data_IF_446935307660
#
_entry.id   IF_446935307660
#
_cell.length_a   1.000
_cell.length_b   1.000
_cell.length_c   1.000
_cell.angle_alpha   90.00
_cell.angle_beta   90.00
_cell.angle_gamma   90.00
#
_symmetry.space_group_name_H-M   'P 1'
#
loop_
_entity.id
_entity.type
_entity.pdbx_description
1 polymer ?
#
# COMPACT_ATOMS: atom_id res chain seq x y z
N UNK A 1 -39.40 21.72 -31.15
CA UNK A 1 -38.51 20.63 -31.61
C UNK A 1 -36.92 20.33 -31.35
N UNK A 2 -36.44 21.63 -31.01
CA UNK A 2 -35.02 21.61 -30.70
C UNK A 2 -34.28 20.85 -29.29
N UNK A 3 -35.57 20.33 -28.31
CA UNK A 3 -35.23 20.00 -27.03
C UNK A 3 -34.64 18.42 -27.02
N UNK A 4 -35.54 18.00 -27.83
CA UNK A 4 -35.37 16.35 -28.97
C UNK A 4 -33.97 16.36 -29.18
N UNK A 5 -33.00 17.14 -30.48
CA UNK A 5 -32.09 17.06 -30.43
C UNK A 5 -31.01 17.04 -29.83
N UNK A 6 -30.94 18.57 -28.55
CA UNK A 6 -30.00 18.61 -28.08
C UNK A 6 -29.71 16.86 -26.69
N UNK A 7 -31.12 16.44 -26.71
CA UNK A 7 -31.02 14.97 -25.70
C UNK A 7 -30.36 14.20 -26.39
N UNK A 8 -30.47 14.22 -28.04
CA UNK A 8 -30.17 13.25 -28.41
C UNK A 8 -28.36 13.46 -28.69
N UNK A 9 -28.11 14.37 -28.79
CA UNK A 9 -27.31 14.99 -29.00
C UNK A 9 -25.65 15.24 -27.40
N UNK A 10 -26.23 14.65 -26.22
CA UNK A 10 -25.95 14.50 -25.30
C UNK A 10 -25.66 13.05 -24.69
N UNK A 11 -26.72 12.22 -25.05
CA UNK A 11 -27.13 11.20 -25.40
C UNK A 11 -25.49 10.71 -26.49
N UNK A 12 -25.70 10.98 -27.61
CA UNK A 12 -24.24 10.50 -28.40
C UNK A 12 -23.13 10.69 -27.71
N UNK A 13 -22.79 12.41 -27.45
CA UNK A 13 -21.64 12.35 -26.62
C UNK A 13 -21.37 11.56 -25.15
N UNK A 14 -22.41 10.89 -24.57
CA UNK A 14 -21.92 10.44 -23.20
C UNK A 14 -22.07 8.73 -24.07
N UNK A 15 -22.19 8.59 -25.23
CA UNK A 15 -22.27 6.70 -25.77
C UNK A 15 -20.61 7.04 -26.27
N UNK A 16 -20.23 8.62 -26.81
CA UNK A 16 -18.61 8.25 -27.41
C UNK A 16 -17.82 8.77 -26.37
N UNK A 17 -18.24 9.41 -25.43
CA UNK A 17 -17.22 9.33 -24.25
C UNK A 17 -16.76 8.01 -23.62
N UNK A 18 -16.79 6.56 -24.29
CA UNK A 18 -15.97 5.90 -23.09
C UNK A 18 -15.45 6.46 -22.32
N UNK A 19 -15.42 6.18 -21.06
CA UNK A 19 -14.32 5.96 -19.94
C UNK A 19 -12.70 5.31 -20.70
N UNK A 20 -12.09 6.24 -21.17
CA UNK A 20 -10.94 5.46 -21.10
C UNK A 20 -10.90 4.88 -19.91
N UNK A 21 -10.83 3.47 -20.24
CA UNK A 21 -10.60 2.97 -18.68
C UNK A 21 -9.07 2.69 -19.03
N UNK A 22 -8.38 3.70 -17.97
CA UNK A 22 -7.00 3.58 -17.92
C UNK A 22 -6.29 2.30 -17.91
N UNK A 23 -5.14 2.50 -17.71
CA UNK A 23 -4.66 0.65 -17.93
C UNK A 23 -2.94 1.12 -17.24
N UNK A 24 -2.80 0.17 -16.65
CA UNK A 24 -1.47 -0.42 -16.03
C UNK A 24 -1.13 -1.19 -17.06
N UNK A 25 -1.56 -1.79 -18.47
CA UNK A 25 -0.93 -2.52 -19.06
C UNK A 25 0.36 -1.98 -19.82
N UNK A 26 0.20 -0.39 -20.36
CA UNK A 26 1.30 0.33 -20.95
C UNK A 26 2.62 0.57 -20.06
N UNK A 27 3.64 -0.06 -20.74
CA UNK A 27 4.49 0.43 -20.08
C UNK A 27 5.98 1.55 -21.21
N UNK A 28 6.20 2.69 -20.02
CA UNK A 28 7.49 3.39 -20.76
C UNK A 28 8.71 2.62 -21.39
N UNK A 29 9.58 3.14 -21.92
CA UNK A 29 11.07 2.25 -21.96
C UNK A 29 11.64 2.39 -21.04
N UNK A 30 12.44 1.20 -20.84
CA UNK A 30 13.08 1.03 -18.80
C UNK A 30 12.48 0.82 -17.77
N UNK A 31 10.58 1.23 -17.82
CA UNK A 31 9.73 0.98 -16.96
C UNK A 31 10.01 -0.31 -15.86
N UNK A 32 10.03 0.17 -14.53
CA UNK A 32 9.94 -1.06 -13.80
C UNK A 32 8.56 -2.45 -14.30
N UNK A 33 9.13 -3.73 -14.48
CA UNK A 33 7.99 -4.76 -14.61
C UNK A 33 8.12 -5.96 -13.74
N UNK A 34 7.01 -6.35 -12.91
CA UNK A 34 7.23 -7.26 -12.03
C UNK A 34 6.90 -8.43 -12.77
N UNK A 35 7.64 -9.56 -12.10
CA UNK A 35 7.58 -10.90 -12.53
C UNK A 35 6.12 -11.56 -12.13
N UNK A 36 4.88 -11.70 -12.82
CA UNK A 36 3.83 -12.60 -12.51
C UNK A 36 3.14 -11.62 -13.55
N UNK A 37 3.50 -10.27 -14.11
CA UNK A 37 2.36 -9.71 -14.65
C UNK A 37 2.28 -10.38 -15.86
N UNK A 38 1.09 -10.19 -16.49
CA UNK A 38 0.42 -10.43 -17.81
C UNK A 38 -0.09 -9.32 -18.61
N UNK A 39 -0.39 -9.37 -19.70
CA UNK A 39 -1.00 -8.82 -20.89
C UNK A 39 -0.36 -7.06 -20.88
N UNK A 40 0.91 -7.45 -20.89
CA UNK A 40 1.57 -6.09 -21.00
C UNK A 40 1.80 -5.72 -22.20
N UNK A 41 1.49 -4.35 -22.49
CA UNK A 41 2.06 -3.68 -23.85
C UNK A 41 2.87 -2.82 -23.55
N UNK A 42 4.19 -3.35 -24.15
CA UNK A 42 5.62 -3.20 -24.68
C UNK A 42 5.89 -2.63 -25.81
N UNK A 43 4.78 -2.36 -26.53
CA UNK A 43 4.28 -1.41 -27.75
C UNK A 43 6.06 -0.17 -28.02
N UNK A 44 5.49 0.87 -27.08
CA UNK A 44 6.54 2.17 -26.60
C UNK A 44 7.81 1.66 -26.10
N UNK A 45 7.83 0.46 -25.62
CA UNK A 45 9.75 -0.12 -25.11
C UNK A 45 10.75 -0.45 -25.85
N UNK A 46 9.47 -1.06 -26.84
CA UNK A 46 10.73 -2.01 -27.49
C UNK A 46 11.21 -1.42 -29.17
N UNK A 47 10.92 -0.77 -28.86
CA UNK A 47 10.99 0.60 -30.49
C UNK A 47 11.35 -0.27 -31.73
N UNK A 48 10.59 -1.42 -31.96
CA UNK A 48 10.86 -2.68 -33.52
C UNK A 48 12.59 -3.39 -32.90
N UNK A 49 13.09 -3.38 -31.46
CA UNK A 49 13.91 -4.49 -30.87
C UNK A 49 12.94 -5.81 -31.16
N UNK A 50 13.91 -7.02 -31.99
CA UNK A 50 13.04 -8.61 -31.86
C UNK A 50 13.85 -9.13 -30.85
N UNK A 51 14.78 -8.89 -30.13
CA UNK A 51 15.55 -9.72 -28.82
C UNK A 51 15.74 -8.92 -28.16
N UNK A 52 15.32 -8.95 -26.80
CA UNK A 52 15.98 -8.31 -25.49
C UNK A 52 16.76 -9.35 -24.46
N UNK A 53 17.12 -8.84 -24.37
CA UNK A 53 18.52 -9.77 -23.46
C UNK A 53 19.08 -9.07 -21.89
N UNK A 54 19.40 -10.07 -21.07
CA UNK A 54 20.04 -9.77 -19.60
C UNK A 54 21.31 -9.86 -19.95
N UNK A 55 22.02 -9.34 -19.08
CA UNK A 55 23.48 -9.39 -18.77
C UNK A 55 23.65 -9.43 -16.92
N UNK A 56 24.10 -9.77 -16.23
CA UNK A 56 24.47 -9.71 -14.51
C UNK A 56 24.81 -7.86 -14.67
N UNK A 57 24.24 -7.77 -13.26
CA UNK A 57 25.06 -6.34 -12.87
C UNK A 57 26.63 -6.09 -13.23
N UNK A 58 27.16 -4.73 -13.49
CA UNK A 58 28.32 -4.83 -14.20
C UNK A 58 29.02 -5.71 -15.14
N UNK A 59 28.67 -6.28 -15.54
CA UNK A 59 28.80 -7.22 -16.76
C UNK A 59 29.33 -6.87 -18.34
N UNK A 60 30.07 -6.88 -18.92
CA UNK A 60 30.68 -6.97 -20.08
C UNK A 60 29.49 -6.92 -21.24
N UNK A 61 28.95 -6.19 -21.40
CA UNK A 61 27.71 -6.15 -22.85
C UNK A 61 28.45 -6.40 -24.12
N UNK A 62 29.52 -6.32 -24.11
CA UNK A 62 30.62 -7.03 -25.11
C UNK A 62 30.55 -8.29 -25.53
N UNK A 63 30.39 -9.19 -24.05
CA UNK A 63 30.03 -10.53 -24.09
C UNK A 63 28.63 -11.24 -24.52
N UNK A 64 28.70 -12.31 -24.82
CA UNK A 64 27.39 -12.77 -24.56
C UNK A 64 26.09 -12.63 -23.29
N UNK A 65 25.13 -12.56 -23.70
CA UNK A 65 23.99 -12.33 -22.68
C UNK A 65 24.20 -13.55 -22.17
N UNK A 66 24.03 -13.45 -20.64
CA UNK A 66 23.07 -14.43 -19.68
C UNK A 66 21.93 -15.21 -20.29
N UNK A 67 21.01 -14.55 -20.61
CA UNK A 67 19.87 -14.76 -21.10
C UNK A 67 18.97 -14.26 -22.36
N UNK A 68 18.45 -14.34 -22.89
CA UNK A 68 17.56 -13.63 -24.39
C UNK A 68 16.36 -14.01 -24.81
N UNK A 69 15.76 -13.33 -25.02
CA UNK A 69 14.22 -13.82 -25.37
C UNK A 69 14.02 -13.08 -26.74
N UNK A 70 13.23 -13.88 -27.85
CA UNK A 70 12.89 -13.18 -28.64
C UNK A 70 11.30 -13.26 -28.37
N UNK A 71 11.43 -11.80 -28.77
CA UNK A 71 10.01 -10.83 -28.79
C UNK A 71 9.04 -10.86 -30.06
N UNK A 72 10.02 -10.69 -31.38
CA UNK A 72 9.46 -10.92 -32.51
C UNK A 72 10.83 -11.80 -33.84
N UNK A 73 10.28 -12.66 -34.68
CA UNK A 73 10.65 -13.07 -35.96
C UNK A 73 9.97 -14.38 -36.63
N UNK A 74 9.47 -13.60 -37.97
CA UNK A 74 9.59 -14.72 -38.91
C UNK A 74 8.84 -15.99 -38.58
N UNK A 75 7.58 -16.76 -39.46
CA UNK A 75 7.16 -17.95 -39.50
C UNK A 75 6.75 -18.13 -37.97
N UNK A 76 5.39 -17.87 -37.46
CA UNK A 76 4.22 -18.39 -37.26
C UNK A 76 4.47 -18.58 -35.27
N UNK A 77 5.25 -17.83 -34.60
CA UNK A 77 4.84 -17.79 -32.63
C UNK A 77 5.62 -15.68 -32.61
N UNK A 78 4.41 -15.19 -32.17
CA UNK A 78 4.58 -13.79 -32.05
C UNK A 78 4.50 -13.98 -30.32
N UNK A 79 5.54 -13.34 -29.67
CA UNK A 79 4.80 -12.72 -28.31
C UNK A 79 4.51 -11.44 -28.76
N UNK A 80 2.79 -11.34 -28.24
CA UNK A 80 2.63 -10.27 -28.98
C UNK A 80 2.84 -8.78 -28.06
N UNK A 81 3.47 -7.78 -28.48
CA UNK A 81 4.11 -6.85 -28.44
C UNK A 81 2.99 -5.86 -26.93
N UNK A 82 1.74 -6.27 -26.78
CA UNK A 82 0.98 -5.76 -26.74
C UNK A 82 0.25 -6.87 -25.42
N UNK A 83 0.77 -8.04 -25.56
CA UNK A 83 0.19 -9.51 -24.28
C UNK A 83 1.14 -9.86 -24.19
N UNK A 84 2.71 -8.95 -23.74
CA UNK A 84 3.45 -9.93 -23.11
C UNK A 84 3.24 -9.86 -21.87
N UNK A 85 4.25 -11.06 -21.53
CA UNK A 85 4.14 -11.66 -20.05
C UNK A 85 5.38 -11.87 -19.51
N UNK A 86 5.52 -11.30 -18.58
CA UNK A 86 6.50 -11.37 -17.71
C UNK A 86 6.81 -12.48 -16.37
N UNK A 87 7.16 -13.73 -17.41
CA UNK A 87 6.62 -14.76 -16.85
C UNK A 87 7.98 -15.37 -16.05
N UNK A 88 6.94 -16.12 -14.35
CA UNK A 88 8.05 -16.60 -13.45
C UNK A 88 9.32 -17.57 -14.43
N UNK A 89 9.12 -18.08 -15.37
CA UNK A 89 9.73 -19.14 -15.57
C UNK A 89 10.99 -18.58 -16.50
N UNK A 90 10.47 -17.32 -17.22
CA UNK A 90 11.47 -16.88 -18.04
C UNK A 90 12.40 -15.66 -17.44
N UNK A 91 11.84 -15.21 -16.51
CA UNK A 91 12.47 -14.12 -15.66
C UNK A 91 13.04 -14.37 -14.45
N UNK A 92 12.36 -15.30 -13.79
CA UNK A 92 13.24 -15.77 -12.36
C UNK A 92 14.31 -15.89 -12.22
N UNK A 93 15.87 -15.29 -11.44
CA UNK A 93 16.53 -15.42 -11.19
C UNK A 93 17.68 -14.28 -12.66
N UNK A 94 16.90 -13.56 -12.75
CA UNK A 94 17.28 -12.53 -14.04
C UNK A 94 16.70 -11.26 -13.70
N UNK A 95 16.70 -10.63 -12.18
CA UNK A 95 16.10 -9.22 -12.54
C UNK A 95 16.98 -8.21 -12.92
N UNK A 96 16.68 -6.90 -13.11
CA UNK A 96 17.17 -6.02 -13.28
C UNK A 96 17.16 -5.23 -14.53
N UNK A 97 18.27 -4.72 -15.58
CA UNK A 97 17.35 -4.07 -17.23
C UNK A 97 17.75 -5.33 -17.95
N UNK A 98 16.85 -5.37 -18.68
CA UNK A 98 16.55 -5.87 -20.11
C UNK A 98 16.52 -4.74 -21.33
N UNK A 99 17.83 -5.09 -21.57
CA UNK A 99 18.73 -4.60 -23.25
C UNK A 99 17.78 -4.81 -24.19
N UNK A 100 17.76 -3.88 -25.38
CA UNK A 100 17.63 -4.58 -26.44
C UNK A 100 18.85 -4.86 -27.21
N UNK A 101 18.93 -6.37 -27.52
CA UNK A 101 19.95 -7.15 -27.97
C UNK A 101 20.50 -6.46 -29.54
N UNK A 102 19.76 -6.83 -30.44
CA UNK A 102 19.81 -6.56 -31.96
C UNK A 102 20.06 -5.05 -32.82
N UNK A 103 19.81 -4.39 -31.55
CA UNK A 103 20.21 -2.60 -31.93
C UNK A 103 21.59 -1.88 -31.14
N UNK A 104 22.45 -0.78 -32.30
CA UNK A 104 23.43 -0.67 -31.00
C UNK A 104 23.02 1.06 -31.38
N UNK A 105 23.08 1.46 -30.49
CA UNK A 105 23.43 1.26 -28.87
C UNK A 105 22.71 0.58 -28.22
N UNK A 106 23.15 -0.04 -27.14
CA UNK A 106 22.28 -0.95 -26.83
C UNK A 106 21.25 0.37 -25.53
N UNK A 107 19.55 -0.17 -25.66
CA UNK A 107 18.96 0.75 -24.51
C UNK A 107 18.07 -0.08 -23.87
N UNK A 108 17.83 -0.10 -22.78
CA UNK A 108 17.14 -0.64 -21.78
C UNK A 108 15.47 -0.71 -22.06
N UNK A 109 15.37 -1.77 -22.46
CA UNK A 109 13.82 -1.70 -23.12
C UNK A 109 12.41 -1.57 -21.88
N UNK A 110 13.16 -2.65 -20.59
CA UNK A 110 12.33 -2.69 -18.88
C UNK A 110 13.25 -3.01 -17.78
N UNK A 111 12.94 -2.99 -17.12
CA UNK A 111 13.71 -3.13 -15.79
C UNK A 111 12.80 -4.37 -15.11
N UNK A 112 13.36 -5.27 -14.62
CA UNK A 112 12.45 -6.30 -14.04
C UNK A 112 12.37 -6.32 -12.36
N UNK A 113 11.58 -6.92 -11.77
CA UNK A 113 11.84 -6.43 -10.79
C UNK A 113 11.24 -8.25 -10.33
N UNK A 114 11.40 -8.92 -8.75
CA UNK A 114 10.86 -9.61 -8.17
C UNK A 114 9.26 -9.02 -7.39
N UNK A 115 8.58 -9.32 -7.02
CA UNK A 115 7.27 -8.22 -6.75
C UNK A 115 7.63 -8.57 -5.22
N UNK A 116 7.71 -7.60 -4.43
CA UNK A 116 7.40 -8.00 -2.85
C UNK A 116 6.52 -6.79 -2.54
N UNK A 117 5.67 -7.59 -1.34
CA UNK A 117 4.84 -6.51 -0.47
C UNK A 117 4.69 -7.59 0.94
N UNK A 118 4.97 -6.84 1.92
CA UNK A 118 4.65 -7.38 3.45
C UNK A 118 3.53 -5.92 3.65
N UNK A 119 2.41 -6.96 4.79
CA UNK A 119 1.83 -6.26 5.62
C UNK A 119 2.51 -6.50 7.10
N UNK A 120 1.91 -5.10 7.62
CA UNK A 120 2.03 -5.58 9.37
C UNK A 120 1.26 -4.62 10.20
N UNK A 121 1.16 -4.94 11.68
CA UNK A 121 0.37 -4.42 12.53
C UNK A 121 1.46 -3.22 13.18
N UNK A 122 0.92 -1.89 13.21
CA UNK A 122 1.91 -1.27 13.84
C UNK A 122 1.54 0.05 15.07
N UNK A 123 2.22 -0.09 15.57
CA UNK A 123 2.02 0.67 17.15
C UNK A 123 2.14 2.13 16.80
N UNK A 124 1.65 3.33 16.71
CA UNK A 124 1.15 4.18 16.13
C UNK A 124 1.69 5.52 18.06
N UNK A 125 1.64 4.62 18.98
CA UNK A 125 2.59 5.35 20.33
C UNK A 125 3.76 5.57 20.52
N UNK A 126 4.04 3.87 19.94
CA UNK A 126 5.40 3.31 19.90
C UNK A 126 6.44 3.29 18.60
N UNK A 127 5.81 3.76 18.09
CA UNK A 127 6.27 3.47 16.78
C UNK A 127 6.91 2.13 15.98
N UNK A 128 6.67 1.13 16.72
CA UNK A 128 7.27 -0.27 16.56
C UNK A 128 5.85 -1.43 15.89
N UNK A 129 6.87 -2.37 15.32
CA UNK A 129 6.00 -3.49 14.82
C UNK A 129 5.53 -4.10 15.80
N UNK A 130 4.17 -4.64 15.99
CA UNK A 130 3.66 -5.32 16.59
C UNK A 130 2.58 -6.57 16.28
N UNK A 131 2.94 -6.86 15.17
CA UNK A 131 2.40 -7.86 14.43
C UNK A 131 2.62 -9.76 15.98
N UNK A 132 1.42 -10.34 15.41
CA UNK A 132 1.62 -11.19 16.32
C UNK A 132 1.36 -11.38 17.82
N UNK A 133 1.62 -10.03 18.36
CA UNK A 133 1.56 -9.59 19.95
C UNK A 133 0.40 -9.64 20.51
N UNK A 134 0.06 -10.12 21.91
CA UNK A 134 -0.99 -9.68 22.65
C UNK A 134 -0.48 -8.14 23.29
N UNK A 135 -1.74 -7.38 23.18
CA UNK A 135 -2.07 -5.97 23.57
C UNK A 135 -2.61 -5.53 23.98
N UNK A 136 -3.41 -4.38 25.04
CA UNK A 136 -4.82 -3.71 25.72
C UNK A 136 -5.31 -3.41 24.17
N UNK A 137 -6.58 -3.76 24.52
CA UNK A 137 -7.76 -3.64 23.61
C UNK A 137 -7.30 -1.83 23.40
N UNK A 138 -7.14 -1.37 23.96
CA UNK A 138 -6.71 0.47 23.87
C UNK A 138 -5.53 0.70 22.90
N UNK A 139 -5.20 -0.23 22.53
CA UNK A 139 -3.79 0.04 22.22
C UNK A 139 -3.65 1.03 20.65
N UNK A 140 -2.91 2.03 20.88
CA UNK A 140 -3.25 2.66 19.25
C UNK A 140 -2.81 2.35 18.14
N UNK A 141 -3.09 1.63 16.61
CA UNK A 141 -2.61 0.86 16.10
C UNK A 141 -3.43 1.15 14.67
N UNK A 142 -2.36 0.95 13.72
CA UNK A 142 -2.46 0.91 12.01
C UNK A 142 -2.12 -0.12 11.77
N UNK A 143 -2.11 -0.17 10.29
CA UNK A 143 -1.34 -1.43 9.40
C UNK A 143 -0.42 -0.71 8.64
N UNK A 144 0.69 -1.03 8.82
CA UNK A 144 2.18 -0.54 7.70
C UNK A 144 2.27 -1.83 6.69
N UNK A 145 1.89 -1.11 5.21
CA UNK A 145 2.11 -2.05 3.90
C UNK A 145 3.70 -1.29 3.64
N UNK A 146 4.78 -2.70 3.15
CA UNK A 146 5.72 -1.88 2.22
C UNK A 146 5.98 -2.68 0.99
N UNK A 147 6.34 -2.11 0.13
CA UNK A 147 6.39 -2.63 -1.03
C UNK A 147 7.45 -1.60 -2.27
N UNK A 148 7.60 -2.77 -3.44
CA UNK A 148 8.32 -2.13 -4.27
C UNK A 148 7.47 -1.90 -5.32
N UNK A 149 6.15 -2.39 -5.52
CA UNK A 149 5.09 -2.46 -6.49
C UNK A 149 4.28 -1.04 -6.43
N UNK A 150 5.08 0.16 -5.53
CA UNK A 150 4.41 1.29 -5.53
C UNK A 150 4.99 1.92 -7.14
N UNK A 151 6.06 1.59 -7.85
CA UNK A 151 6.30 2.03 -8.70
C UNK A 151 5.73 1.77 -10.14
N UNK A 152 4.93 1.29 -10.25
CA UNK A 152 4.14 0.55 -11.09
C UNK A 152 2.96 1.72 -11.22
N UNK A 153 2.55 2.80 -9.88
CA UNK A 153 1.47 3.87 -9.59
C UNK A 153 2.18 4.89 -9.96
N UNK A 154 3.32 5.07 -11.13
CA UNK A 154 3.74 6.41 -11.49
C UNK A 154 3.65 6.24 -12.72
N UNK A 155 3.26 7.71 -12.88
CA UNK A 155 2.73 8.45 -15.10
C UNK A 155 4.01 8.27 -15.45
N UNK A 156 5.32 7.94 -15.33
CA UNK A 156 6.49 7.88 -16.13
C UNK A 156 6.88 7.08 -16.62
N UNK A 157 6.40 5.59 -15.42
CA UNK A 157 5.81 4.13 -16.00
C UNK A 157 4.79 3.58 -16.30
N UNK A 158 4.31 3.96 -16.50
CA UNK A 158 2.72 4.10 -17.12
C UNK A 158 1.87 4.63 -17.26
N UNK A 159 2.46 5.25 -18.99
CA UNK A 159 1.76 6.16 -19.32
C UNK A 159 -0.27 6.53 -19.22
N UNK A 160 -0.69 5.60 -19.30
CA UNK A 160 -1.89 5.12 -19.42
C UNK A 160 -2.61 5.03 -17.84
N UNK A 161 -1.82 4.83 -16.40
CA UNK A 161 -2.43 5.30 -15.25
C UNK A 161 -3.63 6.34 -14.90
N UNK A 162 -4.76 6.05 -14.05
CA UNK A 162 -5.33 6.68 -13.61
C UNK A 162 -5.70 6.48 -12.16
N UNK A 163 -5.87 6.74 -11.17
CA UNK A 163 -6.08 6.96 -9.69
C UNK A 163 -7.01 5.55 -9.46
N UNK A 164 -8.27 4.96 -10.63
CA UNK A 164 -9.04 4.39 -10.19
C UNK A 164 -8.07 2.85 -10.53
N UNK A 165 -6.89 2.77 -10.86
CA UNK A 165 -5.97 1.39 -11.11
C UNK A 165 -5.38 0.90 -10.24
N UNK A 166 -5.36 1.37 -9.03
CA UNK A 166 -4.92 0.47 -7.65
C UNK A 166 -5.30 -0.01 -7.72
N UNK A 167 -4.19 -1.59 -7.32
CA UNK A 167 -4.38 -2.76 -7.98
C UNK A 167 -3.91 -3.29 -6.30
N UNK A 168 -4.20 -2.77 -5.24
CA UNK A 168 -4.23 -3.45 -3.82
C UNK A 168 -5.42 -3.27 -2.96
N UNK A 169 -5.77 -4.72 -2.66
CA UNK A 169 -7.24 -4.90 -1.20
C UNK A 169 -6.92 -5.18 0.06
N UNK A 170 -6.81 -4.04 1.54
CA UNK A 170 -6.80 -4.60 2.77
C UNK A 170 -8.20 -5.37 3.11
N UNK A 171 -8.13 -6.19 3.68
CA UNK A 171 -9.21 -7.01 4.31
C UNK A 171 -8.79 -7.15 6.18
N UNK A 172 -9.78 -6.49 6.83
CA UNK A 172 -9.32 -6.67 8.25
C UNK A 172 -10.50 -7.78 8.81
N UNK A 173 -10.43 -8.87 9.46
CA UNK A 173 -10.82 -9.97 9.40
C UNK A 173 -11.15 -9.41 10.91
N UNK A 174 -12.33 -9.78 12.23
CA UNK A 174 -12.47 -9.92 13.48
C UNK A 174 -12.23 -11.24 13.93
N UNK A 175 -12.00 -11.54 14.93
CA UNK A 175 -11.57 -12.64 15.68
C UNK A 175 -12.79 -13.84 15.27
N UNK A 176 -14.00 -13.43 14.95
CA UNK A 176 -14.96 -14.50 14.50
C UNK A 176 -15.00 -14.79 13.16
N UNK A 177 -14.02 -14.16 12.41
CA UNK A 177 -13.92 -14.69 10.88
C UNK A 177 -14.67 -14.08 10.10
N UNK A 178 -15.18 -12.68 10.50
CA UNK A 178 -15.90 -11.88 9.94
C UNK A 178 -15.07 -10.43 9.26
N UNK A 179 -14.99 -10.05 8.10
CA UNK A 179 -14.48 -8.89 7.96
C UNK A 179 -15.19 -8.19 7.76
N UNK A 180 -14.60 -6.63 8.30
CA UNK A 180 -15.05 -5.33 8.86
C UNK A 180 -14.19 -4.25 7.45
N UNK A 181 -16.02 -3.58 7.20
CA UNK A 181 -15.80 -2.70 6.28
C UNK A 181 -15.83 -1.25 6.86
N UNK A 182 -16.21 -1.19 7.94
CA UNK A 182 -16.69 -0.02 8.81
C UNK A 182 -15.45 -0.01 10.34
N UNK A 183 -15.48 0.81 10.44
CA UNK A 183 -14.47 1.29 12.59
C UNK A 183 -15.29 2.11 12.47
N UNK A 184 -15.45 2.21 14.15
CA UNK A 184 -16.48 3.30 14.88
C UNK A 184 -15.56 3.95 15.62
N UNK A 185 -15.59 5.29 15.94
CA UNK A 185 -15.32 6.43 16.22
C UNK A 185 -15.58 6.38 17.64
N UNK A 186 -16.90 5.37 18.48
CA UNK A 186 -17.55 5.83 19.69
C UNK A 186 -18.61 5.00 19.64
N UNK A 187 -19.41 4.45 20.56
CA UNK A 187 -20.39 3.64 21.07
C UNK A 187 -21.74 4.21 19.86
N UNK A 188 -22.53 3.53 19.72
CA UNK A 188 -24.09 3.68 18.88
C UNK A 188 -24.58 4.44 20.05
N UNK A 189 -24.97 5.62 19.05
CA UNK A 189 -26.17 6.89 19.60
C UNK A 189 -25.78 7.95 20.28
N UNK A 190 -23.72 7.85 20.30
CA UNK A 190 -23.53 8.94 20.79
C UNK A 190 -23.21 10.30 20.01
N UNK A 191 -24.01 11.36 19.81
CA UNK A 191 -23.36 12.10 18.78
C UNK A 191 -22.39 12.49 18.30
N UNK A 192 -21.31 11.82 18.77
CA UNK A 192 -19.87 12.45 18.79
C UNK A 192 -19.33 11.31 17.36
N UNK A 193 -19.97 10.25 17.67
CA UNK A 193 -19.67 9.02 16.92
C UNK A 193 -19.87 9.13 15.56
N UNK A 194 -18.92 8.86 14.92
CA UNK A 194 -18.82 8.34 12.88
C UNK A 194 -18.64 7.54 12.96
N UNK A 195 -18.84 6.45 11.85
CA UNK A 195 -18.60 5.29 10.98
C UNK A 195 -17.95 6.07 10.05
N UNK A 196 -16.64 5.30 10.17
CA UNK A 196 -15.54 5.61 9.09
C UNK A 196 -15.02 4.27 8.34
N UNK A 197 -15.39 4.54 7.05
CA UNK A 197 -14.95 3.16 6.17
C UNK A 197 -13.30 2.68 6.53
N UNK A 198 -13.06 1.64 5.83
CA UNK A 198 -11.76 0.84 6.47
C UNK A 198 -10.97 0.94 5.19
N UNK A 199 -10.04 1.22 5.16
CA UNK A 199 -8.85 1.66 4.43
C UNK A 199 -8.79 0.57 3.68
N UNK A 200 -9.66 -0.48 2.48
CA UNK A 200 -9.30 -1.17 1.91
C UNK A 200 -8.98 -1.68 0.93
N UNK A 201 -8.70 -0.23 0.60
CA UNK A 201 -7.82 0.24 -1.46
C UNK A 201 -6.74 1.08 -1.02
N UNK A 202 -6.09 1.02 -0.37
CA UNK A 202 -4.66 2.02 -0.42
C UNK A 202 -4.72 2.31 -1.85
N UNK A 203 -4.13 3.81 -2.47
CA UNK A 203 -2.89 4.14 -3.51
C UNK A 203 -1.97 4.26 -3.53
N UNK A 204 -0.67 3.27 -3.18
CA UNK A 204 0.25 3.34 -2.60
C UNK A 204 1.32 4.00 -4.08
N UNK A 205 1.78 5.16 -3.65
CA UNK A 205 2.91 5.65 -4.84
C UNK A 205 4.32 5.87 -3.97
N UNK A 206 3.87 5.57 -2.76
CA UNK A 206 5.15 5.30 -1.51
C UNK A 206 5.65 3.82 -1.64
N UNK A 207 7.44 3.61 -1.41
CA UNK A 207 7.23 2.33 -0.61
C UNK A 207 6.79 2.11 0.54
N UNK A 208 6.42 2.90 1.68
CA UNK A 208 5.54 2.92 2.58
C UNK A 208 4.25 3.25 2.79
N UNK A 209 3.57 2.83 3.64
CA UNK A 209 1.66 3.08 3.77
C UNK A 209 1.59 2.61 5.01
N UNK A 210 1.20 3.45 5.44
CA UNK A 210 -0.12 3.85 6.94
C UNK A 210 -1.32 3.37 6.57
N UNK A 211 -2.09 2.46 7.19
CA UNK A 211 -3.53 2.69 7.06
C UNK A 211 -4.15 3.37 7.06
N UNK A 212 -5.14 4.53 7.06
CA UNK A 212 -6.09 5.63 7.27
C UNK A 212 -7.06 5.05 8.15
N UNK A 213 -7.81 5.89 8.99
CA UNK A 213 -8.66 6.19 9.99
C UNK A 213 -8.49 4.96 10.90
N UNK A 214 -7.47 4.19 10.89
CA UNK A 214 -7.34 3.24 12.34
C UNK A 214 -6.84 4.07 13.26
N UNK A 215 -6.47 4.81 13.39
CA UNK A 215 -5.93 6.13 14.68
C UNK A 215 -7.24 6.43 15.44
N UNK A 216 -8.83 5.97 14.78
CA UNK A 216 -9.84 6.89 15.35
C UNK A 216 -10.74 5.39 15.40
N UNK A 217 -10.07 4.26 15.50
CA UNK A 217 -10.89 3.27 15.59
C UNK A 217 -10.76 2.70 17.19
N UNK A 218 -12.02 3.18 17.73
CA UNK A 218 -12.62 2.90 18.88
C UNK A 218 -12.73 1.53 19.42
N UNK A 219 -12.42 0.24 19.91
CA UNK A 219 -12.18 -1.21 19.64
C UNK A 219 -13.18 -1.28 21.12
N UNK A 220 -13.50 0.08 21.75
CA UNK A 220 -13.92 0.21 23.18
C UNK A 220 -15.88 0.29 22.75
N UNK A 221 -15.96 1.16 21.71
CA UNK A 221 -17.71 1.05 21.18
C UNK A 221 -18.69 0.24 21.21
N UNK A 222 -19.32 0.88 21.81
CA UNK A 222 -20.39 -0.31 22.20
C UNK A 222 -21.90 -0.02 21.50
N UNK A 223 -22.60 -1.13 21.15
CA UNK A 223 -24.02 -0.72 20.60
C UNK A 223 -25.18 -0.43 21.50
N UNK A 224 -26.25 -0.64 20.88
CA UNK A 224 -27.69 -0.08 21.72
C UNK A 224 -27.84 -1.00 22.49
N UNK A 225 -27.82 -2.28 22.87
CA UNK A 225 -27.55 -2.61 24.07
C UNK A 225 -26.84 -3.04 24.88
N UNK A 226 -25.81 -2.40 24.79
CA UNK A 226 -24.47 -1.85 25.74
C UNK A 226 -23.13 -3.09 25.73
N UNK A 227 -23.75 -3.52 24.94
CA UNK A 227 -22.98 -4.95 24.33
C UNK A 227 -21.92 -4.41 23.68
N UNK A 228 -20.12 -5.08 23.46
CA UNK A 228 -19.00 -4.29 22.54
C UNK A 228 -19.52 -4.40 21.41
N UNK A 229 -19.18 -3.49 20.42
CA UNK A 229 -19.31 -4.25 18.89
C UNK A 229 -18.12 -4.84 18.47
N UNK A 230 -16.96 -4.93 19.22
CA UNK A 230 -15.63 -5.33 18.33
C UNK A 230 -15.49 -6.34 20.13
N UNK A 231 -15.54 -7.48 19.34
CA UNK A 231 -14.86 -8.54 20.68
C UNK A 231 -13.48 -8.72 20.52
N UNK A 232 -12.82 -8.67 21.66
CA UNK A 232 -11.56 -8.94 22.03
C UNK A 232 -10.66 -10.46 21.16
N UNK A 233 -9.64 -10.45 20.77
CA UNK A 233 -9.06 -11.53 20.25
C UNK A 233 -8.26 -11.33 19.11
N UNK A 234 -7.98 -12.36 18.54
CA UNK A 234 -7.05 -12.51 17.06
C UNK A 234 -8.02 -11.62 15.90
N UNK A 235 -7.45 -10.01 15.77
CA UNK A 235 -7.78 -9.44 14.41
C UNK A 235 -6.47 -9.75 13.08
N UNK A 236 -6.98 -9.72 12.21
CA UNK A 236 -5.85 -10.56 10.78
C UNK A 236 -5.95 -9.09 10.07
N UNK A 237 -5.15 -8.21 9.43
CA UNK A 237 -4.87 -7.37 8.51
C UNK A 237 -4.45 -8.82 7.19
N UNK A 238 -4.95 -8.90 5.97
CA UNK A 238 -4.59 -9.28 4.98
C UNK A 238 -4.53 -7.90 3.82
N UNK A 239 -3.63 -8.41 2.50
CA UNK A 239 -3.17 -7.21 1.47
C UNK A 239 -2.89 -8.29 0.50
N UNK A 240 -3.68 -8.36 -0.15
CA UNK A 240 -3.91 -8.77 -1.48
C UNK A 240 -3.53 -7.79 -2.29
N UNK A 241 -2.16 -8.34 -3.25
CA UNK A 241 -2.35 -7.16 -4.68
C UNK A 241 -2.34 -8.05 -5.64
N UNK A 242 -2.68 -7.73 -7.22
CA UNK A 242 -3.18 -7.94 -8.25
C UNK A 242 -3.17 -7.42 -9.75
N UNK A 243 -1.39 -6.13 -9.77
CA UNK A 243 -0.79 -5.94 -10.82
C UNK A 243 -0.79 -6.47 -11.59
N UNK A 244 -1.46 -6.23 -12.68
CA UNK A 244 -1.15 -6.63 -14.13
C UNK A 244 -1.99 -8.27 -13.98
N UNK A 245 -2.62 -8.98 -13.28
CA UNK A 245 -3.09 -10.08 -13.02
C UNK A 245 -2.18 -11.12 -12.35
N UNK A 246 -1.21 -10.85 -11.85
CA UNK A 246 -0.64 -11.14 -11.10
C UNK A 246 -0.75 -12.25 -10.42
N UNK A 247 -1.50 -12.14 -9.85
CA UNK A 247 -2.63 -13.54 -8.75
C UNK A 247 -2.52 -15.04 -9.84
N UNK A 248 -2.82 -14.53 -11.51
CA UNK A 248 -2.99 -15.81 -11.97
C UNK A 248 -1.72 -16.34 -12.40
N UNK A 249 -0.53 -16.14 -12.08
CA UNK A 249 0.62 -16.13 -12.35
C UNK A 249 1.58 -17.37 -11.03
N UNK A 250 1.02 -16.94 -10.08
CA UNK A 250 0.79 -17.06 -8.74
C UNK A 250 0.45 -18.63 -8.24
N UNK A 251 -0.22 -19.57 -8.28
CA UNK A 251 -0.91 -20.51 -8.02
C UNK A 251 -1.13 -21.35 -6.52
N UNK A 252 -0.10 -21.40 -6.06
CA UNK A 252 0.18 -21.83 -4.96
C UNK A 252 0.52 -20.50 -3.67
N UNK A 253 -0.21 -20.78 -2.15
CA UNK A 253 -0.36 -19.97 -1.41
C UNK A 253 1.56 -19.59 -0.87
N UNK A 254 2.39 -20.64 -1.15
CA UNK A 254 3.69 -20.37 -0.67
C UNK A 254 4.52 -19.55 -1.55
N UNK A 255 3.94 -19.59 -3.29
CA UNK A 255 4.39 -18.86 -4.56
C UNK A 255 4.18 -17.66 -4.17
N UNK A 256 2.73 -17.33 -3.93
CA UNK A 256 1.94 -15.75 -3.51
C UNK A 256 2.32 -15.13 -2.13
N UNK A 257 2.86 -15.97 -1.12
CA UNK A 257 3.20 -15.01 -0.15
C UNK A 257 4.48 -14.24 -0.10
N UNK A 258 4.48 -13.00 0.25
CA UNK A 258 5.26 -11.72 0.26
C UNK A 258 5.69 -11.74 -1.37
N UNK A 259 4.20 -11.86 -2.45
CA UNK A 259 4.50 -11.52 -4.07
C UNK A 259 3.06 -11.00 -4.11
N UNK A 260 2.56 -11.43 -3.55
CA UNK A 260 0.90 -11.16 -4.21
C UNK A 260 0.07 -10.98 -2.81
N UNK A 261 0.61 -11.90 -1.53
CA UNK A 261 -0.55 -11.91 -0.49
C UNK A 261 0.53 -11.70 0.46
N UNK A 262 0.18 -10.83 1.96
CA UNK A 262 0.60 -10.61 2.68
C UNK A 262 -0.30 -10.45 4.17
N UNK A 263 -0.01 -10.68 4.94
CA UNK A 263 -0.90 -11.15 6.25
C UNK A 263 -0.28 -11.12 7.78
N UNK A 264 -1.20 -9.91 8.66
CA UNK A 264 -0.53 -9.89 9.95
C UNK A 264 -1.54 -9.65 11.04
N UNK A 265 -1.14 -10.67 11.94
CA UNK A 265 -2.46 -10.03 13.26
C UNK A 265 -1.96 -9.37 14.38
N UNK A 266 -2.59 -9.58 14.97
CA UNK A 266 -2.74 -8.81 17.36
C UNK A 266 -3.90 -9.13 17.80
N UNK A 267 -3.73 -9.48 18.73
CA UNK A 267 -4.45 -9.89 19.79
C UNK A 267 -5.37 -9.39 20.68
N UNK A 268 -5.65 -8.74 20.69
CA UNK A 268 -6.38 -7.79 21.82
C UNK A 268 -7.28 -8.15 22.85
N UNK A 269 -5.97 -8.14 23.99
CA UNK A 269 -6.93 -8.68 25.70
C UNK A 269 -7.88 -7.49 26.01
N UNK A 270 -8.69 -8.13 26.64
CA UNK A 270 -9.84 -7.28 27.42
C UNK A 270 -8.98 -6.44 28.49
N UNK A 271 -9.77 -5.54 28.49
CA UNK A 271 -9.46 -4.57 29.79
C UNK A 271 -9.35 -5.50 31.20
N UNK A 272 -8.27 -5.66 32.01
CA UNK A 272 -8.35 -6.15 33.26
C UNK A 272 -9.11 -5.51 34.06
N UNK A 273 -10.22 -6.52 34.24
CA UNK A 273 -10.64 -5.51 35.32
C UNK A 273 -10.40 -5.24 36.57
N UNK A 274 -10.37 -4.38 37.32
CA UNK A 274 -9.47 -3.77 38.44
C UNK A 274 -10.04 -5.09 39.31
N UNK A 275 -9.17 -6.11 39.54
CA UNK A 275 -9.54 -7.29 40.21
C UNK A 275 -8.71 -6.46 41.41
N UNK A 276 -9.71 -6.34 42.68
CA UNK A 276 -9.18 -6.46 44.15
C UNK A 276 -8.44 -7.21 44.17
N UNK A 277 -7.29 -6.73 44.63
CA UNK A 277 -5.97 -7.18 45.21
C UNK A 277 -6.28 -7.84 46.09
N UNK A 278 -6.45 -9.00 46.05
CA UNK A 278 -6.77 -10.37 47.29
C UNK A 278 -4.98 -10.36 47.93
N UNK A 279 -4.95 -9.19 48.76
CA UNK A 279 -3.81 -9.82 49.85
C UNK A 279 -3.63 -11.00 50.22
N UNK A 280 -2.78 -11.92 49.49
CA UNK A 280 -1.98 -13.43 49.40
C UNK A 280 -1.31 -13.10 50.83
N UNK A 281 -1.82 -13.14 52.45
CA UNK A 281 -0.77 -12.57 53.62
C UNK A 281 0.35 -13.45 53.17
N UNK A 282 1.30 -13.72 52.96
CA UNK A 282 2.30 -14.88 53.76
C UNK A 282 1.96 -15.48 54.90
N UNK A 283 2.06 -16.47 55.31
CA UNK A 283 2.06 -17.15 56.31
C UNK A 283 3.62 -17.56 56.66
N UNK A 284 4.10 -16.68 57.31
CA UNK A 284 5.64 -16.99 57.53
C UNK A 284 5.68 -18.02 58.83
N UNK A 285 6.46 -19.00 58.26
CA UNK A 285 6.89 -21.01 59.10
C UNK A 285 8.03 -19.78 59.77
N UNK A 286 8.48 -19.51 61.12
CA UNK A 286 9.79 -18.97 61.38
C UNK A 286 11.35 -19.97 61.27
N UNK A 287 11.97 -19.91 60.04
CA UNK A 287 12.97 -20.41 59.91
C UNK A 287 14.09 -19.85 60.64
N UNK A 288 14.74 -20.13 61.87
CA UNK A 288 15.40 -19.96 62.37
C UNK A 288 17.09 -20.10 61.90
N UNK A 289 17.89 -18.73 61.48
CA UNK A 289 18.93 -18.93 61.50
C UNK A 289 19.97 -17.89 61.84
N UNK A 290 21.09 -18.17 62.55
CA UNK A 290 22.46 -18.16 63.50
C UNK A 290 22.98 -16.79 62.97
N UNK A 291 23.40 -15.73 63.49
CA UNK A 291 24.15 -14.68 62.58
C UNK A 291 25.43 -14.39 62.13
N UNK A 292 25.79 -14.31 61.02
CA UNK A 292 27.21 -14.35 60.92
C UNK A 292 27.63 -12.71 60.44
N UNK A 293 28.64 -12.34 60.90
CA UNK A 293 29.56 -10.85 61.08
C UNK A 293 29.54 -10.50 60.03
N UNK A 294 28.94 -9.38 60.15
CA UNK A 294 29.66 -7.90 58.50
C UNK A 294 30.70 -7.30 58.95
N UNK A 295 31.72 -7.31 57.21
CA UNK A 295 33.17 -6.54 57.54
C UNK A 295 31.95 -5.16 56.38
N UNK A 296 32.72 -3.85 57.24
CA UNK A 296 32.40 -2.86 56.53
C UNK A 296 32.66 -2.07 55.62
N UNK A 297 31.85 -1.42 54.55
CA UNK A 297 32.08 -0.10 53.81
C UNK A 297 32.62 -0.43 52.87
N UNK A 298 32.35 0.68 51.41
CA UNK A 298 32.67 1.69 50.79
C UNK A 298 31.25 2.32 50.27
N UNK A 299 31.48 3.39 50.49
CA UNK A 299 30.35 4.43 49.50
C UNK A 299 30.89 5.10 48.81
N UNK A 300 30.64 4.82 47.52
CA UNK A 300 31.08 5.53 46.41
C UNK A 300 29.82 6.87 45.91
N UNK A 301 30.08 7.88 45.94
CA UNK A 301 29.33 9.63 45.91
C UNK A 301 29.38 9.32 44.04
N UNK A 302 28.42 9.52 43.76
CA UNK A 302 27.92 9.76 42.42
C UNK A 302 27.60 11.11 42.39
N UNK A 303 28.91 12.24 41.85
CA UNK A 303 28.67 13.73 41.55
C UNK A 303 27.75 13.54 40.05
N UNK A 304 26.92 14.40 40.47
CA UNK A 304 25.97 14.87 39.04
C UNK A 304 26.72 15.58 38.00
N UNK A 305 26.95 15.61 36.66
CA UNK A 305 27.37 16.07 35.77
C UNK A 305 26.21 16.59 35.11
N UNK A 306 26.02 18.04 34.77
CA UNK A 306 25.57 19.24 34.24
C UNK A 306 25.76 18.99 32.74
N UNK A 307 24.90 18.74 31.84
CA UNK A 307 25.13 19.07 30.37
C UNK A 307 24.76 20.12 29.81
N UNK A 308 25.73 21.07 29.07
CA UNK A 308 24.72 22.00 28.73
C UNK A 308 23.20 22.39 27.81
N UNK A 309 22.53 22.93 27.94
CA UNK A 309 21.15 23.26 27.25
C UNK A 309 21.68 23.61 25.93
N UNK A 310 21.43 22.57 24.43
CA UNK A 310 21.74 23.48 23.44
C UNK A 310 20.13 23.50 22.93
N UNK A 311 20.48 25.21 23.09
CA UNK A 311 19.03 25.88 21.93
C UNK A 311 18.33 25.18 20.63
N UNK A 312 17.44 24.64 20.33
CA UNK A 312 17.26 23.98 18.82
C UNK A 312 16.27 25.59 18.21
N UNK A 313 16.89 25.95 17.00
CA UNK A 313 16.29 26.93 16.19
C UNK A 313 14.81 26.31 15.81
N UNK A 314 14.17 26.78 15.94
CA UNK A 314 12.67 26.61 14.84
C UNK A 314 12.83 26.58 13.69
N UNK A 315 12.55 25.40 12.81
CA UNK A 315 12.33 25.49 11.59
C UNK A 315 10.98 26.20 10.79
N UNK A 316 11.56 27.01 9.86
CA UNK A 316 10.99 27.71 9.43
C UNK A 316 9.00 27.47 8.97
N UNK A 317 8.21 28.24 8.92
CA UNK A 317 6.68 27.57 9.05
C UNK A 317 6.65 27.48 7.61
N UNK A 318 5.79 26.13 7.33
CA UNK A 318 5.27 25.60 6.48
C UNK A 318 4.37 26.81 5.67
N UNK A 319 4.63 27.04 4.46
CA UNK A 319 3.42 28.14 3.41
C UNK A 319 2.32 26.84 3.03
N UNK A 320 1.17 26.96 3.75
CA UNK A 320 -0.28 26.27 2.87
C UNK A 320 -0.38 27.32 2.06
N UNK A 321 -0.65 26.16 1.01
CA UNK A 321 -1.32 26.58 -0.05
C UNK A 321 -2.94 26.35 -0.03
N UNK A 322 -3.72 27.43 0.18
CA UNK A 322 -5.32 27.50 -0.24
C UNK A 322 -5.36 26.45 -1.37
N UNK A 323 -6.36 25.97 -1.08
CA UNK A 323 -7.38 25.27 -2.27
C UNK A 323 -8.23 26.54 -3.25
N UNK A 324 -7.91 26.36 -4.01
CA UNK A 324 -8.74 27.45 -5.11
C UNK A 324 -10.47 27.30 -4.78
N UNK A 325 -10.94 28.57 -4.35
CA UNK A 325 -12.43 28.84 -3.96
C UNK A 325 -13.21 28.52 -5.20
N UNK A 326 -14.07 27.72 -5.12
CA UNK A 326 -15.37 27.22 -6.07
C UNK A 326 -15.88 28.51 -6.84
N UNK A 327 -15.48 29.80 -6.77
CA UNK A 327 -16.19 30.74 -8.28
C UNK A 327 -15.38 30.11 -9.70
N UNK A 328 -14.42 29.78 -9.50
CA UNK A 328 -13.57 29.32 -10.92
C UNK A 328 -14.00 28.59 -11.91
N UNK A 329 -15.21 27.66 -11.36
CA UNK A 329 -15.91 26.60 -12.06
C UNK A 329 -17.21 27.42 -12.92
N UNK A 330 -17.30 28.49 -12.65
CA UNK A 330 -18.89 29.72 -13.26
C UNK A 330 -18.27 29.89 -14.49
N UNK A 331 -17.12 29.89 -15.23
CA UNK A 331 -17.19 31.07 -16.14
C UNK A 331 -17.20 29.97 -17.36
N UNK A 332 -16.71 29.05 -17.20
CA UNK A 332 -16.90 27.93 -18.51
C UNK A 332 -18.50 27.49 -18.70
N UNK A 333 -19.50 27.82 -18.11
CA UNK A 333 -20.65 27.74 -18.45
C UNK A 333 -21.30 28.80 -19.09
N UNK A 334 -20.87 30.58 -19.00
CA UNK A 334 -21.38 31.53 -19.90
C UNK A 334 -21.08 31.58 -21.25
N UNK A 335 -19.83 31.32 -21.54
CA UNK A 335 -19.42 31.02 -22.62
C UNK A 335 -20.43 30.48 -23.88
N UNK A 336 -20.99 29.37 -23.54
CA UNK A 336 -21.87 28.62 -24.64
C UNK A 336 -23.32 29.49 -24.50
N UNK A 337 -23.56 29.76 -23.47
CA UNK A 337 -25.14 30.63 -23.83
C UNK A 337 -25.29 31.72 -24.77
N UNK A 338 -23.86 32.56 -25.26
CA UNK A 338 -24.09 33.90 -25.71
C UNK A 338 -23.35 33.55 -27.55
N UNK A 339 -23.18 32.33 -27.70
CA UNK A 339 -22.95 32.52 -28.97
C UNK A 339 -23.92 31.46 -29.75
N UNK A 340 -25.76 30.72 -29.01
CA UNK A 340 -26.49 30.54 -29.69
C UNK A 340 -27.35 31.76 -29.65
N UNK A 341 -27.13 33.17 -29.51
CA UNK A 341 -28.09 34.18 -29.56
C UNK A 341 -27.88 35.07 -30.48
N UNK A 342 -26.68 35.03 -31.34
CA UNK A 342 -26.95 35.91 -32.61
C UNK A 342 -26.66 35.47 -33.95
N UNK A 343 -27.61 34.27 -34.00
CA UNK A 343 -28.34 34.05 -35.15
C UNK A 343 -29.34 34.10 -35.85
N UNK A 344 -30.05 34.93 -35.62
CA UNK A 344 -31.79 35.23 -35.55
C UNK A 344 -31.41 37.11 -36.57
N UNK A 345 -31.30 37.35 -37.65
CA UNK A 345 -31.88 37.75 -38.87
C UNK A 345 -31.59 37.64 -40.05
#
# INVERSE_FOLDING_TARGET
MQIKYIFCALIVIFLVCSPAAASTKKIASGAPVFIGETDLDISSAIRDCKVIAWWADEADMSGPATKNITIKRVNDVILPVNHFNISPDLFSGYPGNWYCEDKKPTFVVLNVHEPAISIRVWDLDRNEDISGKAVPVTTNITYRIDTNLHQALSYANRTELTPADGFMTVTLTNPVGKDMKNIYTGSVGSSSTQILIFDGTPFMTSPTYYGRNLEAWNRLSRDTTGGYLYPTGTYTFTVVQNLGGMKDSYISADTQSGRTTSSASVTFLPLESPATQTTTVPSETPVTTSPETIPPTTAVTKQAVTLPVTTIEEPPAKVTYSPLTAWAGILGLAGAGALLAQRRD
#
